data_IF_637307670851
#
_entry.id   IF_637307670851
#
_cell.length_a   1.000
_cell.length_b   1.000
_cell.length_c   1.000
_cell.angle_alpha   90.00
_cell.angle_beta   90.00
_cell.angle_gamma   90.00
#
_symmetry.space_group_name_H-M   'P 1'
#
loop_
_entity.id
_entity.type
_entity.pdbx_description
1 polymer ?
#
# COMPACT_ATOMS: atom_id res chain seq x y z
N UNK A 1 31.70 37.71 -25.98
CA UNK A 1 30.15 37.58 -25.45
C UNK A 1 29.60 36.01 -25.49
N UNK A 2 29.58 35.42 -23.70
CA UNK A 2 30.12 34.31 -23.50
C UNK A 2 28.45 34.12 -22.87
N UNK A 3 27.77 33.23 -23.84
CA UNK A 3 26.19 32.64 -23.81
C UNK A 3 26.15 31.25 -22.38
N UNK A 4 25.83 31.71 -21.25
CA UNK A 4 25.91 30.65 -20.04
C UNK A 4 24.96 30.06 -20.67
N UNK A 5 25.31 28.98 -20.63
CA UNK A 5 24.63 27.22 -20.54
C UNK A 5 23.99 26.90 -19.57
N UNK A 6 22.39 27.73 -18.78
CA UNK A 6 22.02 27.32 -17.79
C UNK A 6 21.10 26.39 -17.87
N UNK A 7 22.06 24.82 -17.01
CA UNK A 7 21.41 23.87 -16.51
C UNK A 7 20.13 23.03 -17.34
N UNK A 8 20.64 21.97 -17.76
CA UNK A 8 19.61 21.01 -18.47
C UNK A 8 18.12 20.86 -17.48
N UNK A 9 16.87 20.60 -17.52
CA UNK A 9 15.89 20.29 -16.67
C UNK A 9 15.97 19.21 -16.29
N UNK A 10 15.97 19.31 -15.05
CA UNK A 10 15.77 17.85 -13.85
C UNK A 10 14.65 16.65 -14.25
N UNK A 11 15.04 16.50 -15.97
CA UNK A 11 13.82 15.40 -16.33
C UNK A 11 13.47 14.18 -15.10
N UNK A 12 13.01 13.85 -13.95
CA UNK A 12 12.72 12.93 -13.01
C UNK A 12 12.14 11.76 -13.80
N UNK A 13 12.94 11.03 -14.68
CA UNK A 13 12.73 10.00 -15.09
C UNK A 13 12.97 8.81 -13.90
N UNK A 14 12.58 9.03 -12.99
CA UNK A 14 12.07 8.07 -11.83
C UNK A 14 10.71 7.56 -12.53
N UNK A 15 10.87 6.24 -12.85
CA UNK A 15 9.54 5.20 -13.11
C UNK A 15 8.37 5.58 -11.63
N UNK A 16 7.05 5.99 -12.10
CA UNK A 16 6.10 6.14 -11.34
C UNK A 16 6.08 4.56 -10.13
N UNK A 17 6.30 4.57 -8.97
CA UNK A 17 6.19 3.44 -8.18
C UNK A 17 4.43 2.99 -8.69
N UNK A 18 4.39 2.47 -9.31
CA UNK A 18 2.64 1.52 -9.51
C UNK A 18 2.86 1.13 -8.24
N UNK A 19 1.97 1.54 -6.95
CA UNK A 19 1.34 1.10 -6.22
C UNK A 19 0.06 0.36 -6.55
N UNK A 20 0.36 -1.15 -6.10
CA UNK A 20 -0.93 -1.82 -6.72
C UNK A 20 -1.87 -2.21 -5.67
N UNK A 21 -3.12 -1.57 -5.92
CA UNK A 21 -4.05 -2.00 -4.64
C UNK A 21 -4.60 -3.40 -5.59
N UNK A 22 -5.19 -3.73 -4.15
CA UNK A 22 -6.25 -5.14 -4.10
C UNK A 22 -7.69 -4.76 -4.17
N UNK A 23 -8.47 -5.65 -4.39
CA UNK A 23 -9.78 -5.24 -4.96
C UNK A 23 -10.81 -5.60 -3.49
N UNK A 24 -11.70 -4.37 -3.50
CA UNK A 24 -12.18 -4.10 -1.95
C UNK A 24 -13.73 -5.49 -1.63
N UNK A 25 -12.86 -6.43 -1.34
CA UNK A 25 -14.23 -7.57 -1.04
C UNK A 25 -14.87 -6.97 0.38
N UNK A 26 -16.04 -6.62 0.14
CA UNK A 26 -16.92 -6.34 1.08
C UNK A 26 -17.22 -7.54 1.49
N UNK A 27 -17.54 -8.16 2.38
CA UNK A 27 -17.72 -9.60 3.26
C UNK A 27 -18.96 -9.84 3.67
N UNK A 28 -19.43 -10.66 3.15
CA UNK A 28 -20.62 -11.33 3.72
C UNK A 28 -21.23 -12.70 2.66
N UNK A 29 -21.02 -13.76 4.11
CA UNK A 29 -21.24 -14.98 4.23
C UNK A 29 -20.86 -15.92 2.46
N UNK A 30 -19.84 -17.40 3.48
CA UNK A 30 -19.54 -18.37 2.16
C UNK A 30 -20.69 -19.13 1.50
N UNK A 31 -20.54 -19.14 0.55
CA UNK A 31 -21.01 -19.82 -0.50
C UNK A 31 -20.65 -20.44 -2.28
N UNK A 32 -19.99 -21.55 -2.18
CA UNK A 32 -19.54 -22.06 -3.51
C UNK A 32 -20.67 -22.04 -4.40
N UNK A 33 -20.46 -21.79 -5.29
CA UNK A 33 -21.15 -21.44 -6.72
C UNK A 33 -21.14 -20.57 -7.60
N UNK A 34 -20.61 -20.95 -9.26
CA UNK A 34 -20.72 -20.48 -10.22
C UNK A 34 -20.07 -19.00 -10.12
N UNK A 35 -19.01 -18.91 -10.91
CA UNK A 35 -19.17 -17.68 -11.71
C UNK A 35 -19.45 -17.00 -12.49
N UNK A 36 -20.68 -15.68 -11.83
CA UNK A 36 -20.98 -14.81 -12.97
C UNK A 36 -19.58 -13.81 -13.51
N UNK A 37 -19.42 -13.64 -15.02
CA UNK A 37 -18.60 -12.75 -16.06
C UNK A 37 -18.87 -11.02 -14.96
N UNK A 38 -17.61 -10.78 -14.94
CA UNK A 38 -17.60 -9.08 -14.47
C UNK A 38 -18.28 -8.51 -13.31
N UNK A 39 -18.17 -9.09 -12.23
CA UNK A 39 -18.07 -7.71 -10.99
C UNK A 39 -16.48 -7.52 -11.00
N UNK A 40 -15.89 -6.61 -11.77
CA UNK A 40 -14.24 -5.67 -12.05
C UNK A 40 -15.26 -4.45 -10.48
N UNK A 41 -14.48 -5.56 -9.35
CA UNK A 41 -14.55 -3.90 -8.42
C UNK A 41 -13.69 -3.13 -8.63
N UNK A 42 -14.18 -2.28 -8.17
CA UNK A 42 -12.98 -0.75 -8.83
C UNK A 42 -11.60 -0.34 -8.17
N UNK A 43 -10.83 -0.44 -9.16
CA UNK A 43 -9.75 -0.67 -9.09
C UNK A 43 -9.03 0.90 -8.96
N UNK A 44 -8.49 1.31 -7.71
CA UNK A 44 -8.02 2.50 -7.70
C UNK A 44 -6.35 2.29 -7.19
N UNK A 45 -6.10 3.01 -8.47
CA UNK A 45 -4.36 3.18 -8.22
C UNK A 45 -4.18 5.24 -8.23
N UNK A 46 -3.24 5.10 -6.74
CA UNK A 46 -2.66 5.83 -6.44
C UNK A 46 -1.41 6.36 -7.14
N UNK A 47 -0.81 7.28 -8.02
CA UNK A 47 -0.19 8.52 -8.50
C UNK A 47 0.68 9.27 -7.44
N UNK A 48 1.34 9.40 -6.85
CA UNK A 48 2.31 10.42 -6.41
C UNK A 48 2.71 11.21 -7.33
N UNK A 49 2.61 12.59 -7.55
CA UNK A 49 3.87 13.38 -8.20
C UNK A 49 5.17 13.32 -7.60
N UNK A 50 6.21 13.13 -8.08
CA UNK A 50 7.53 12.98 -7.11
C UNK A 50 8.30 14.67 -6.88
N UNK A 51 7.57 15.39 -7.89
CA UNK A 51 7.50 17.21 -7.60
C UNK A 51 6.51 18.01 -6.82
N UNK A 52 5.42 17.03 -6.78
CA UNK A 52 4.38 17.85 -6.08
C UNK A 52 3.88 16.21 -4.63
N UNK A 53 4.74 16.17 -3.93
CA UNK A 53 4.50 15.21 -3.09
C UNK A 53 3.19 14.98 -2.13
N UNK A 54 2.17 16.21 -2.32
CA UNK A 54 1.35 16.48 -1.19
C UNK A 54 -0.02 16.06 -3.05
N UNK A 55 0.17 16.48 -4.20
CA UNK A 55 -0.59 16.13 -4.89
C UNK A 55 -0.95 14.53 -4.90
N UNK A 56 -1.86 13.87 -4.80
CA UNK A 56 -1.74 12.32 -5.05
C UNK A 56 -3.25 12.10 -6.20
N UNK A 57 -2.93 11.87 -7.00
CA UNK A 57 -4.17 11.49 -8.33
C UNK A 57 -4.02 9.97 -8.18
N UNK A 58 -5.48 9.75 -7.73
CA UNK A 58 -6.20 8.72 -7.55
C UNK A 58 -6.94 8.64 -9.17
N UNK A 59 -6.96 7.27 -9.73
CA UNK A 59 -6.91 6.43 -10.95
C UNK A 59 -8.01 5.31 -10.66
N UNK A 60 -9.58 5.76 -11.05
CA UNK A 60 -10.03 4.97 -10.61
C UNK A 60 -11.07 4.41 -11.78
N UNK A 61 -10.66 2.92 -11.57
CA UNK A 61 -11.37 2.50 -12.49
C UNK A 61 -12.97 1.74 -12.73
N UNK A 62 -13.49 1.99 -13.31
CA UNK A 62 -15.22 1.35 -13.22
C UNK A 62 -15.61 1.49 -14.75
N UNK A 63 -16.38 -0.06 -14.67
CA UNK A 63 -16.54 -0.34 -15.96
C UNK A 63 -16.28 -0.18 -17.57
N UNK A 64 -14.65 -0.34 -16.86
CA UNK A 64 -13.86 -0.67 -18.24
C UNK A 64 -13.13 1.34 -18.46
N UNK A 65 -13.85 2.09 -18.19
CA UNK A 65 -13.51 3.90 -17.99
C UNK A 65 -12.73 3.78 -17.01
N UNK A 66 -11.52 4.95 -16.98
CA UNK A 66 -10.58 5.54 -16.37
C UNK A 66 -11.22 6.97 -15.99
N UNK A 67 -11.18 6.83 -14.66
CA UNK A 67 -11.44 8.42 -14.10
C UNK A 67 -9.83 9.20 -13.35
N UNK A 68 -9.77 10.04 -13.41
CA UNK A 68 -8.75 10.64 -13.01
C UNK A 68 -8.87 11.65 -11.32
N UNK A 69 -9.07 11.62 -10.18
CA UNK A 69 -9.56 12.55 -9.33
C UNK A 69 -8.21 12.57 -8.54
N UNK A 70 -7.55 14.13 -8.87
CA UNK A 70 -6.88 14.91 -7.68
C UNK A 70 -7.43 15.40 -6.68
N UNK A 71 -6.85 14.77 -5.18
CA UNK A 71 -6.60 14.95 -4.12
C UNK A 71 -5.71 15.43 -3.53
N UNK A 72 -5.98 16.56 -2.56
CA UNK A 72 -4.80 16.87 -1.43
C UNK A 72 -4.45 16.43 -0.52
N UNK A 73 -3.75 15.46 -0.62
CA UNK A 73 -3.91 14.86 0.62
C UNK A 73 -2.55 15.42 1.68
N UNK A 74 -3.50 15.53 3.17
CA UNK A 74 -2.19 15.42 4.30
C UNK A 74 -0.69 15.35 3.91
N UNK A 75 0.46 15.85 3.77
CA UNK A 75 1.93 15.61 3.65
C UNK A 75 1.73 14.24 4.22
N UNK A 76 1.49 13.62 5.47
CA UNK A 76 1.85 12.63 6.33
C UNK A 76 1.16 11.48 5.78
N UNK A 77 0.38 11.44 4.70
CA UNK A 77 -0.23 10.35 4.22
C UNK A 77 0.58 9.61 3.74
N UNK A 78 1.35 10.31 2.78
CA UNK A 78 1.80 9.60 1.05
C UNK A 78 3.64 10.43 1.48
N UNK A 79 4.26 9.82 2.36
CA UNK A 79 5.25 9.94 2.29
C UNK A 79 5.31 8.29 0.91
N UNK A 80 5.60 9.42 -0.18
CA UNK A 80 5.98 8.21 -1.02
C UNK A 80 7.00 6.77 -1.03
N UNK A 81 7.92 7.49 -0.78
CA UNK A 81 8.97 6.25 -0.20
C UNK A 81 8.61 5.36 0.47
N UNK A 82 7.40 5.77 1.89
CA UNK A 82 7.52 4.56 2.74
C UNK A 82 6.11 3.77 2.70
N UNK A 83 5.33 3.95 1.47
CA UNK A 83 4.22 3.28 1.74
C UNK A 83 4.55 2.00 0.68
N UNK A 84 4.44 1.28 0.83
CA UNK A 84 4.63 -0.45 0.96
C UNK A 84 3.34 -0.88 -0.70
N UNK A 85 1.92 -0.64 -0.21
CA UNK A 85 0.73 -1.12 -0.61
C UNK A 85 -0.69 -0.60 -0.24
N UNK A 86 -1.32 -1.36 -0.27
CA UNK A 86 -3.15 -1.26 -0.03
C UNK A 86 -3.49 -2.39 0.34
N UNK A 87 -4.63 -3.00 1.16
CA UNK A 87 -5.34 -4.44 1.17
C UNK A 87 -6.17 -3.89 1.80
N UNK A 88 -7.49 -4.46 1.40
CA UNK A 88 -8.45 -4.68 2.34
C UNK A 88 -8.93 -3.43 3.05
N UNK A 89 -9.18 -2.19 2.13
CA UNK A 89 -9.49 -1.16 2.81
C UNK A 89 -8.23 -0.38 3.50
N UNK A 90 -7.45 -1.07 3.79
CA UNK A 90 -5.85 -0.17 4.59
C UNK A 90 -4.84 -0.08 3.78
N UNK A 91 -3.77 1.23 4.00
CA UNK A 91 -2.86 1.62 3.71
C UNK A 91 -1.52 0.92 4.52
N UNK A 92 -0.66 0.24 3.90
CA UNK A 92 0.92 0.14 4.29
C UNK A 92 1.60 0.56 4.07
N UNK A 93 2.79 0.93 5.11
CA UNK A 93 3.67 1.81 5.12
C UNK A 93 4.86 1.19 6.00
N UNK A 94 6.26 0.97 5.53
CA UNK A 94 7.38 0.57 6.29
C UNK A 94 8.59 1.82 6.70
N UNK A 95 7.95 1.79 7.55
CA UNK A 95 8.92 2.91 8.51
C UNK A 95 9.78 2.45 9.45
N UNK A 96 11.12 2.74 9.44
CA UNK A 96 12.12 2.72 10.66
C UNK A 96 12.34 1.48 10.83
N UNK A 97 12.14 0.30 9.88
CA UNK A 97 11.63 -1.19 10.21
C UNK A 97 10.38 -1.80 10.44
N UNK A 98 9.97 -1.09 10.82
CA UNK A 98 8.16 -1.34 11.46
C UNK A 98 7.29 -1.32 10.00
N UNK A 99 6.43 -2.03 10.53
CA UNK A 99 5.53 -1.92 8.94
C UNK A 99 4.16 -1.56 9.97
N UNK A 100 3.61 -0.06 9.17
CA UNK A 100 2.77 0.17 10.00
C UNK A 100 0.94 0.02 9.02
N UNK A 101 0.20 -0.54 9.55
CA UNK A 101 -1.24 -0.66 8.48
C UNK A 101 -2.19 0.57 9.73
N UNK A 102 -2.58 1.23 8.26
CA UNK A 102 -3.19 2.81 8.24
C UNK A 102 -4.78 2.65 7.75
N UNK A 103 -5.75 2.39 8.68
CA UNK A 103 -6.87 2.56 7.92
C UNK A 103 -7.42 4.07 6.83
N UNK A 104 -8.11 3.82 5.78
CA UNK A 104 -8.45 4.76 4.60
C UNK A 104 -8.95 5.78 5.65
N UNK A 105 -8.98 7.02 5.64
CA UNK A 105 -9.42 7.86 5.94
C UNK A 105 -10.46 8.34 5.42
N UNK A 106 -11.62 7.60 5.57
CA UNK A 106 -12.75 8.59 5.07
C UNK A 106 -12.83 9.97 5.56
N UNK A 107 -14.06 10.41 4.93
CA UNK A 107 -14.62 12.38 5.70
C UNK A 107 -14.33 12.68 6.66
N UNK A 108 -14.10 11.68 7.80
CA UNK A 108 -13.43 11.97 9.00
C UNK A 108 -11.81 11.84 9.94
N UNK A 109 -10.81 12.77 9.08
CA UNK A 109 -9.60 12.58 9.44
C UNK A 109 -9.80 12.55 11.02
N UNK A 110 -10.10 12.73 11.99
CA UNK A 110 -10.08 13.11 12.90
C UNK A 110 -9.74 11.35 14.31
N UNK A 111 -10.36 10.54 13.87
CA UNK A 111 -9.87 8.70 13.93
C UNK A 111 -9.15 8.49 13.16
N UNK A 112 -8.08 8.41 12.42
CA UNK A 112 -7.64 7.31 11.69
C UNK A 112 -7.07 6.25 12.57
N UNK A 113 -7.53 5.11 12.41
CA UNK A 113 -6.85 3.91 13.60
C UNK A 113 -5.79 3.33 13.29
N UNK A 114 -4.58 3.43 13.58
CA UNK A 114 -3.10 2.99 12.77
C UNK A 114 -2.70 1.77 13.68
N UNK A 115 -2.45 0.44 13.21
CA UNK A 115 -2.13 -1.06 13.89
C UNK A 115 -0.37 -0.60 13.63
N UNK A 116 0.28 -1.29 14.58
CA UNK A 116 1.96 -1.18 14.94
C UNK A 116 2.20 -3.19 14.47
N UNK A 117 3.26 -3.64 13.37
CA UNK A 117 3.16 -5.09 13.64
C UNK A 117 4.42 -4.97 14.71
N UNK A 118 4.95 -6.17 14.23
CA UNK A 118 6.13 -6.44 15.46
C UNK A 118 7.47 -5.98 14.33
N UNK A 119 8.37 -5.24 14.83
CA UNK A 119 9.58 -5.11 14.07
C UNK A 119 10.03 -6.61 13.28
N UNK A 120 10.67 -6.28 12.44
CA UNK A 120 10.81 -7.67 11.03
C UNK A 120 12.34 -7.84 11.46
N UNK A 121 12.53 -8.74 10.81
CA UNK A 121 14.32 -9.12 11.14
C UNK A 121 14.62 -9.19 10.05
N UNK A 122 15.42 -8.97 8.90
CA UNK A 122 16.00 -9.24 7.82
C UNK A 122 16.72 -11.27 8.01
N UNK A 123 16.16 -11.82 6.93
CA UNK A 123 16.61 -13.19 6.59
C UNK A 123 17.80 -12.60 5.99
N UNK A 124 19.26 -13.75 6.00
CA UNK A 124 20.34 -13.53 5.42
C UNK A 124 19.64 -13.58 3.70
N UNK A 125 20.81 -12.77 3.08
CA UNK A 125 20.78 -12.41 1.11
C UNK A 125 19.70 -11.88 1.00
N UNK A 126 18.47 -11.05 2.38
CA UNK A 126 17.59 -10.36 1.90
C UNK A 126 17.51 -9.31 2.00
N UNK A 127 17.24 -8.45 1.23
CA UNK A 127 16.91 -6.42 1.04
C UNK A 127 15.62 -6.36 2.29
N UNK A 128 15.17 -6.35 3.28
CA UNK A 128 14.07 -6.21 4.27
C UNK A 128 14.01 -4.82 4.54
N UNK A 129 15.12 -3.85 4.22
CA UNK A 129 15.13 -2.57 4.39
C UNK A 129 13.56 -2.12 3.42
N UNK A 130 13.71 -2.71 2.68
CA UNK A 130 12.83 -2.64 1.22
C UNK A 130 11.45 -3.41 1.22
N UNK A 131 10.33 -3.04 1.04
CA UNK A 131 9.26 -3.86 1.00
C UNK A 131 8.07 -3.16 -0.14
N UNK A 132 8.18 -4.47 -1.09
CA UNK A 132 7.69 -4.17 -2.24
C UNK A 132 6.22 -4.40 -2.48
N UNK A 133 5.41 -5.31 -1.78
CA UNK A 133 3.54 -5.62 -1.75
C UNK A 133 3.41 -6.00 -0.50
N UNK A 134 2.22 -5.82 -0.14
CA UNK A 134 1.74 -6.23 1.24
C UNK A 134 -0.08 -7.33 1.06
N UNK A 135 -0.10 -8.03 0.92
CA UNK A 135 -1.59 -8.70 1.38
C UNK A 135 -2.26 -9.19 2.22
N UNK A 136 -3.63 -8.88 2.51
CA UNK A 136 -4.37 -8.76 3.76
C UNK A 136 -5.01 -10.32 3.65
N UNK A 137 -5.63 -11.05 4.83
CA UNK A 137 -6.50 -11.87 4.31
C UNK A 137 -7.95 -11.37 4.75
N UNK A 138 -8.33 -10.58 5.27
CA UNK A 138 -9.18 -9.47 5.34
C UNK A 138 -9.05 -8.44 5.71
N UNK A 139 -10.60 -7.53 6.01
CA UNK A 139 -10.78 -5.81 6.32
C UNK A 139 -10.72 -5.47 7.80
N UNK A 140 -10.77 -7.03 8.61
CA UNK A 140 -10.32 -6.44 9.81
C UNK A 140 -9.12 -7.23 10.55
N UNK A 141 -8.28 -6.29 10.35
CA UNK A 141 -6.83 -6.76 10.72
C UNK A 141 -6.94 -6.99 12.44
N UNK A 142 -7.83 -6.60 13.25
CA UNK A 142 -8.25 -6.47 14.69
C UNK A 142 -8.65 -7.87 15.20
N UNK A 143 -9.07 -8.67 13.81
CA UNK A 143 -9.51 -10.36 14.40
C UNK A 143 -8.38 -10.98 14.71
N UNK A 144 -8.37 -12.40 15.43
CA UNK A 144 -7.33 -13.24 15.39
C UNK A 144 -6.73 -13.85 14.23
N UNK A 145 -7.63 -14.07 13.11
CA UNK A 145 -7.64 -14.81 11.76
C UNK A 145 -7.09 -13.44 10.38
N UNK A 146 -7.21 -12.61 10.95
CA UNK A 146 -6.42 -11.96 9.96
C UNK A 146 -4.95 -11.99 9.72
N UNK A 147 -4.65 -12.16 8.44
CA UNK A 147 -2.96 -11.94 8.14
C UNK A 147 -2.71 -11.04 7.55
N UNK A 148 -1.51 -11.04 7.59
CA UNK A 148 -0.69 -9.30 6.97
C UNK A 148 0.66 -10.06 6.37
N UNK A 149 0.63 -10.52 5.12
CA UNK A 149 1.88 -10.82 4.71
C UNK A 149 2.36 -9.99 3.45
N UNK A 150 3.78 -9.67 3.73
CA UNK A 150 4.84 -8.39 3.33
C UNK A 150 5.73 -8.55 2.27
N UNK A 151 5.89 -8.34 1.15
CA UNK A 151 6.77 -9.14 0.76
C UNK A 151 7.96 -8.05 0.62
N UNK A 152 9.52 -8.44 0.79
CA UNK A 152 10.16 -7.63 0.83
C UNK A 152 11.30 -7.86 -0.45
N UNK A 153 12.14 -6.98 -0.67
CA UNK A 153 13.18 -6.87 -1.99
C UNK A 153 14.35 -8.31 -1.75
N UNK A 154 14.06 -9.32 -2.54
CA UNK A 154 14.50 -10.42 -2.31
C UNK A 154 13.94 -11.77 -2.31
N UNK A 155 14.21 -12.36 -1.51
CA UNK A 155 13.10 -13.51 -1.53
C UNK A 155 12.33 -13.93 -0.63
N UNK A 156 12.65 -13.38 0.69
CA UNK A 156 11.63 -12.72 1.78
C UNK A 156 10.61 -12.43 1.82
N UNK A 157 9.09 -13.49 1.98
CA UNK A 157 8.39 -12.98 2.62
C UNK A 157 7.85 -13.11 4.13
N UNK A 158 7.13 -12.20 4.32
CA UNK A 158 7.20 -11.95 6.35
C UNK A 158 5.60 -12.06 6.29
N UNK A 159 5.00 -13.32 7.13
CA UNK A 159 3.39 -13.71 7.43
C UNK A 159 3.08 -12.83 9.09
N UNK A 160 2.35 -12.32 9.33
CA UNK A 160 2.06 -11.63 11.13
C UNK A 160 0.12 -11.74 10.71
N UNK A 161 -0.24 -11.92 12.10
CA UNK A 161 -1.03 -12.01 12.81
C UNK A 161 -1.58 -10.83 13.27
N UNK A 162 -1.53 -9.64 13.33
CA UNK A 162 -1.85 -8.37 13.66
C UNK A 162 -2.61 -8.39 15.45
N UNK A 163 -3.85 -9.10 15.82
CA UNK A 163 -4.39 -8.91 16.84
C UNK A 163 -3.72 -10.49 17.57
N UNK A 164 -2.76 -11.18 17.17
CA UNK A 164 -2.24 -11.90 17.97
C UNK A 164 -1.55 -11.32 19.24
N UNK A 165 -1.78 -11.38 20.56
CA UNK A 165 -1.47 -11.18 21.63
C UNK A 165 -0.29 -10.86 21.41
N UNK A 166 1.14 -11.78 21.26
CA UNK A 166 2.31 -11.78 21.21
C UNK A 166 2.97 -12.06 19.23
N UNK A 167 2.22 -11.11 18.78
CA UNK A 167 2.24 -11.19 17.38
C UNK A 167 3.50 -11.06 16.65
N UNK A 168 3.91 -12.23 16.33
CA UNK A 168 5.40 -12.78 15.52
C UNK A 168 5.33 -12.81 14.24
N UNK A 169 6.68 -12.69 13.66
CA UNK A 169 7.21 -12.61 12.06
C UNK A 169 7.02 -14.03 11.62
N UNK A 170 6.56 -14.64 11.09
CA UNK A 170 6.85 -15.86 9.87
C UNK A 170 7.15 -16.01 8.94
N UNK A 171 8.43 -16.25 8.69
CA UNK A 171 9.44 -15.23 7.60
C UNK A 171 9.32 -16.76 6.83
N UNK A 172 9.11 -16.88 5.89
CA UNK A 172 9.33 -17.79 4.10
C UNK A 172 10.64 -17.43 3.33
N UNK A 173 11.17 -17.84 2.86
CA UNK A 173 12.20 -17.53 2.22
C UNK A 173 12.21 -19.07 1.08
#
# INVERSE_FOLDING_TARGET
>A
MSLILNQPPKLCLRKPVLVRCSPLHHSNGYSSASLPQSQTLPLTIFCADPCRPHLVRAVVRRDGDMHALDYDMPRDFMEVTKMIGTSNGWITSLVDGIVRIREYPEKNPKQVRIIFLPPHVTLPLCQAQMATNVAMSSSSPEKEECAVAVKFSGPQLSICKPAQSNAEWININ
#
